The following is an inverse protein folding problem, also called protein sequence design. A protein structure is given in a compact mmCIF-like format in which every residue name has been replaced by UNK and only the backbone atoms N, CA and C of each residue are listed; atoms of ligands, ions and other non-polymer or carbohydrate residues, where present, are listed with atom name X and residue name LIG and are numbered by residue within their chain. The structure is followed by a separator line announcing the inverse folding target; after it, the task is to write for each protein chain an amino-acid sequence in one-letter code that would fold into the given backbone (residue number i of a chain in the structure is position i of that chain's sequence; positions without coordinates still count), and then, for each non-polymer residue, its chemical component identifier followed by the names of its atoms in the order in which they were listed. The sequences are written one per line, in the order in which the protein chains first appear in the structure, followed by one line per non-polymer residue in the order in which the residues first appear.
data_IF_769111397377
#
_entry.id   IF_769111397377
#
_cell.length_a   1.000
_cell.length_b   1.000
_cell.length_c   1.000
_cell.angle_alpha   90.00
_cell.angle_beta   90.00
_cell.angle_gamma   90.00
#
_symmetry.space_group_name_H-M   'P 1'
#
loop_
_entity.id
_entity.type
_entity.pdbx_description
1 polymer ?
#
# COMPACT_ATOMS: atom_id res chain seq x y z
N UNK A 1 -2.86 13.67 12.86
CA UNK A 1 -3.46 12.85 13.73
C UNK A 1 -4.02 11.50 12.86
N UNK A 2 -3.49 11.19 11.94
CA UNK A 2 -3.55 9.93 11.41
C UNK A 2 -3.32 8.35 12.20
N UNK A 3 -1.77 8.35 12.87
CA UNK A 3 -1.66 7.23 13.37
C UNK A 3 -2.75 7.03 14.87
N UNK A 4 -3.09 8.19 15.55
CA UNK A 4 -4.15 8.10 16.58
C UNK A 4 -5.50 7.46 16.15
N UNK A 5 -5.89 7.90 14.84
CA UNK A 5 -6.98 7.27 14.21
C UNK A 5 -7.12 5.97 13.49
N UNK A 6 -5.81 5.38 13.42
CA UNK A 6 -5.39 4.41 12.25
C UNK A 6 -6.26 3.02 13.28
N UNK A 7 -6.28 2.56 13.93
CA UNK A 7 -7.07 1.13 14.54
C UNK A 7 -8.73 1.47 14.61
N UNK A 8 -9.17 2.62 15.24
CA UNK A 8 -10.55 2.99 15.15
C UNK A 8 -11.64 3.77 14.27
N UNK A 9 -10.64 3.96 13.00
CA UNK A 9 -10.93 4.94 11.76
C UNK A 9 -10.60 4.41 10.50
N UNK A 10 -9.58 4.60 10.22
CA UNK A 10 -8.86 4.24 8.91
C UNK A 10 -8.79 2.15 8.54
N UNK A 11 -7.64 1.95 9.49
CA UNK A 11 -7.61 0.20 8.79
C UNK A 11 -9.34 -0.69 8.97
N UNK A 12 -10.20 -0.17 10.34
CA UNK A 12 -11.55 -1.23 9.69
C UNK A 12 -12.43 -0.31 8.29
N UNK A 13 -11.92 0.92 7.94
CA UNK A 13 -12.49 0.67 6.61
C UNK A 13 -11.73 0.90 5.10
N UNK A 14 -10.64 0.73 5.15
CA UNK A 14 -9.50 -0.34 4.35
C UNK A 14 -10.18 -1.27 3.79
N UNK A 15 -10.56 -2.40 5.10
CA UNK A 15 -10.34 -3.35 4.87
C UNK A 15 -11.97 -3.81 3.92
N UNK A 16 -12.73 -2.98 4.76
CA UNK A 16 -14.28 -2.76 4.14
C UNK A 16 -14.25 -2.35 2.66
N UNK A 17 -13.54 -1.58 2.23
CA UNK A 17 -13.20 -1.44 0.38
C UNK A 17 -12.58 -1.97 0.01
N UNK A 18 -11.85 -3.02 0.47
CA UNK A 18 -10.62 -3.54 -0.26
C UNK A 18 -11.51 -4.90 -0.29
N UNK A 19 -12.30 -5.51 0.63
CA UNK A 19 -13.22 -6.65 0.00
C UNK A 19 -13.92 -6.36 -1.25
N UNK A 20 -14.23 -5.18 -1.69
CA UNK A 20 -15.04 -5.12 -2.95
C UNK A 20 -14.57 -4.44 -4.21
N UNK A 21 -12.83 -4.94 -3.62
CA UNK A 21 -12.08 -4.69 -5.16
C UNK A 21 -12.10 -5.68 -5.94
N UNK A 22 -11.50 -5.47 -7.36
CA UNK A 22 -11.38 -6.64 -8.03
C UNK A 22 -10.30 -7.79 -7.75
N UNK A 23 -10.69 -8.90 -7.59
CA UNK A 23 -9.56 -9.41 -6.89
C UNK A 23 -8.19 -9.88 -7.90
N UNK A 24 -7.26 -9.59 -7.76
CA UNK A 24 -6.17 -9.97 -7.88
C UNK A 24 -5.65 -10.88 -6.91
N UNK A 25 -4.71 -12.01 -7.02
CA UNK A 25 -3.99 -12.92 -6.13
C UNK A 25 -3.24 -12.23 -4.90
N UNK A 26 -2.76 -11.04 -5.18
CA UNK A 26 -1.85 -10.28 -4.39
C UNK A 26 -2.88 -9.63 -3.27
N UNK A 27 -4.39 -8.98 -3.73
CA UNK A 27 -5.06 -8.61 -2.89
C UNK A 27 -5.84 -9.40 -1.85
N UNK A 28 -5.90 -10.50 -2.42
CA UNK A 28 -6.53 -11.64 -1.72
C UNK A 28 -5.47 -12.38 -0.58
N UNK A 29 -4.50 -12.38 -0.91
CA UNK A 29 -3.17 -12.83 -0.05
C UNK A 29 -3.29 -11.52 1.17
N UNK A 30 -3.17 -10.41 0.73
CA UNK A 30 -3.01 -9.57 2.20
C UNK A 30 -4.51 -9.36 2.70
N UNK A 31 -5.53 -9.53 1.87
CA UNK A 31 -7.06 -10.06 2.97
C UNK A 31 -6.99 -10.85 3.76
N UNK A 32 -6.25 -11.59 3.51
CA UNK A 32 -5.97 -13.29 4.46
C UNK A 32 -5.08 -12.75 5.55
N UNK A 33 -4.18 -12.15 5.69
CA UNK A 33 -3.18 -11.61 6.48
C UNK A 33 -3.79 -10.31 7.18
N UNK A 34 -4.95 -10.05 7.12
CA UNK A 34 -5.62 -8.98 8.17
C UNK A 34 -6.47 -10.27 9.09
N UNK A 35 -7.12 -11.56 9.07
CA UNK A 35 -8.25 -12.24 9.03
C UNK A 35 -7.35 -13.28 10.19
N UNK A 36 -5.81 -13.77 9.56
CA UNK A 36 -5.17 -14.51 9.89
C UNK A 36 -4.35 -14.08 11.07
N UNK A 37 -4.08 -13.94 12.69
CA UNK A 37 -2.77 -13.37 13.26
C UNK A 37 -1.85 -14.32 13.09
N UNK A 38 -1.81 -15.37 12.50
CA UNK A 38 -0.64 -16.56 12.21
C UNK A 38 0.17 -16.08 10.58
N UNK A 39 -0.25 -15.20 10.05
CA UNK A 39 0.04 -14.98 8.97
C UNK A 39 1.48 -14.12 9.08
N UNK A 40 2.40 -13.87 7.83
CA UNK A 40 3.60 -13.35 8.22
C UNK A 40 3.62 -12.09 8.10
N UNK A 41 2.82 -11.36 7.34
CA UNK A 41 2.62 -10.12 7.72
C UNK A 41 1.88 -9.74 8.95
N UNK A 42 2.94 -8.17 8.72
CA UNK A 42 2.03 -7.51 10.01
C UNK A 42 0.71 -6.76 9.40
N UNK A 43 -0.28 -7.00 10.20
CA UNK A 43 -2.05 -6.51 9.92
C UNK A 43 -1.53 -5.10 9.23
N UNK A 44 -1.00 -3.95 10.08
CA UNK A 44 -1.05 -2.72 10.16
C UNK A 44 -0.38 -2.42 8.62
N UNK A 45 0.72 -3.33 8.04
CA UNK A 45 1.90 -2.82 7.08
C UNK A 45 0.28 -3.21 5.83
N UNK A 46 -0.24 -4.67 5.92
CA UNK A 46 -1.03 -5.15 4.73
C UNK A 46 -2.29 -4.22 4.41
N UNK A 47 -2.59 -3.77 5.29
CA UNK A 47 -3.82 -2.47 5.70
C UNK A 47 -2.96 -1.23 4.71
N UNK A 48 -1.93 -1.09 4.96
CA UNK A 48 -1.27 0.33 4.07
C UNK A 48 -1.40 -0.12 2.85
N UNK A 49 -0.39 -1.69 2.51
CA UNK A 49 -0.71 -1.95 1.11
C UNK A 49 -1.73 -2.06 0.41
N UNK A 50 -2.84 -2.39 1.16
CA UNK A 50 -3.80 -2.55 0.71
C UNK A 50 -4.54 -0.94 0.15
N UNK A 51 -4.10 0.11 0.79
CA UNK A 51 -4.36 1.65 0.95
C UNK A 51 -3.64 1.74 -0.17
N UNK A 52 -2.59 1.25 -0.97
CA UNK A 52 -2.41 1.62 -2.18
C UNK A 52 -2.91 1.66 -3.06
N UNK A 53 -4.15 0.06 -3.05
CA UNK A 53 -4.88 -0.10 -3.96
C UNK A 53 -6.34 0.24 -4.34
N UNK A 54 -6.81 1.53 -3.40
CA UNK A 54 -7.62 2.52 -3.40
C UNK A 54 -7.43 3.55 -4.00
N UNK A 55 -6.23 3.34 -3.68
CA UNK A 55 -5.89 5.44 -4.49
C UNK A 55 -5.85 5.10 -5.52
N UNK A 56 -6.40 6.00 -6.21
CA UNK A 56 -6.98 6.51 -7.65
C UNK A 56 -5.89 6.60 -8.37
N UNK A 57 -5.52 5.33 -9.43
CA UNK A 57 -3.73 5.60 -10.20
C UNK A 57 -3.94 6.76 -10.52
N UNK A 58 -2.02 7.31 -10.08
CA UNK A 58 -2.16 8.89 -9.86
C UNK A 58 -2.37 8.98 -11.00
N UNK A 59 -3.15 10.46 -10.86
CA UNK A 59 -3.86 11.21 -12.09
C UNK A 59 -2.42 11.51 -12.77
N UNK A 60 -1.64 10.96 -13.34
CA UNK A 60 -0.13 11.60 -13.93
C UNK A 60 0.46 12.67 -13.07
N UNK A 61 0.99 11.99 -11.76
CA UNK A 61 1.80 12.60 -11.60
C UNK A 61 3.21 13.41 -12.75
N UNK A 62 3.11 14.71 -12.44
CA UNK A 62 3.98 15.39 -13.57
C UNK A 62 5.13 14.12 -14.35
N UNK A 63 4.72 13.89 -15.74
CA UNK A 63 5.67 12.77 -16.32
C UNK A 63 7.08 12.87 -16.31
N UNK A 64 7.73 12.31 -15.38
CA UNK A 64 9.38 12.17 -15.29
C UNK A 64 9.75 11.86 -16.39
N UNK A 65 10.52 12.04 -17.29
CA UNK A 65 10.81 11.58 -18.36
C UNK A 65 11.63 9.75 -18.27
N UNK A 66 11.47 9.30 -18.67
CA UNK A 66 11.94 7.68 -19.10
C UNK A 66 13.53 8.25 -18.31
N UNK A 67 13.90 7.75 -17.31
CA UNK A 67 15.53 7.69 -16.77
C UNK A 67 15.75 6.21 -16.90
N UNK A 68 16.88 6.65 -17.35
CA UNK A 68 17.66 5.12 -17.62
C UNK A 68 17.72 4.45 -16.24
N UNK A 69 18.51 3.23 -16.10
CA UNK A 69 18.67 2.50 -14.88
C UNK A 69 20.18 2.82 -14.26
N UNK A 70 20.83 3.75 -15.08
CA UNK A 70 21.74 4.38 -14.09
C UNK A 70 21.62 5.79 -13.41
N UNK A 71 20.44 6.33 -14.11
CA UNK A 71 20.16 7.62 -13.48
C UNK A 71 19.34 7.26 -12.46
N UNK A 72 18.13 6.32 -12.38
CA UNK A 72 17.24 5.40 -10.89
C UNK A 72 18.51 4.87 -10.26
N UNK A 73 19.61 4.67 -10.55
CA UNK A 73 20.67 4.29 -9.34
C UNK A 73 21.08 5.57 -8.63
N UNK A 74 21.45 6.65 -9.24
CA UNK A 74 21.53 7.70 -8.31
C UNK A 74 20.42 8.28 -7.72
N UNK A 75 19.30 8.16 -7.70
CA UNK A 75 18.06 8.44 -7.62
C UNK A 75 18.29 7.53 -6.11
N UNK A 76 18.35 6.39 -6.70
CA UNK A 76 17.32 5.46 -5.03
C UNK A 76 18.31 5.55 -3.98
N UNK A 77 19.82 6.07 -3.62
CA UNK A 77 20.47 6.03 -2.71
C UNK A 77 20.26 7.39 -1.64
N UNK A 78 19.40 8.56 -1.69
CA UNK A 78 19.37 9.28 -1.17
C UNK A 78 18.02 9.35 0.12
N UNK A 79 17.86 8.02 0.30
CA UNK A 79 17.08 7.95 1.77
C UNK A 79 18.14 7.52 2.90
N UNK A 80 18.71 7.75 2.79
CA UNK A 80 20.04 7.90 4.10
C UNK A 80 19.56 8.71 4.58
N UNK A 81 18.93 8.66 6.03
CA UNK A 81 19.35 9.45 7.05
C UNK A 81 18.47 8.86 8.47
#
# INVERSE_FOLDING_TARGET
KFIAKWPTFYKPRIIADCKNLHHGAHVDDLLSALEESDYEWDSDVAAILLLLHLLPPTVKGRKTGKISATEAADHVVKFMK
#
